data_IF_104884673153
#
_entry.id   IF_104884673153
#
_cell.length_a   1.000
_cell.length_b   1.000
_cell.length_c   1.000
_cell.angle_alpha   90.00
_cell.angle_beta   90.00
_cell.angle_gamma   90.00
#
_symmetry.space_group_name_H-M   'P 1'
#
loop_
_entity.id
_entity.type
_entity.pdbx_description
1 polymer ?
#
# COMPACT_ATOMS: atom_id res chain seq x y z
N UNK A 1 -65.43 -11.59 7.07
CA UNK A 1 -65.14 -10.58 6.49
C UNK A 1 -63.50 -10.26 6.29
N UNK A 2 -62.93 -10.75 5.04
CA UNK A 2 -61.75 -10.66 5.01
C UNK A 2 -61.43 -9.02 4.16
N UNK A 3 -60.10 -8.84 4.60
CA UNK A 3 -59.08 -7.80 4.16
C UNK A 3 -58.57 -6.92 4.82
N UNK A 4 -57.21 -6.16 4.38
CA UNK A 4 -56.30 -6.47 3.75
C UNK A 4 -55.11 -5.69 3.99
N UNK A 5 -53.56 -6.36 3.72
CA UNK A 5 -52.13 -5.41 3.45
C UNK A 5 -52.29 -4.55 4.45
N UNK A 6 -51.15 -4.38 5.23
CA UNK A 6 -50.12 -3.35 5.60
C UNK A 6 -48.75 -3.76 5.85
N UNK A 7 -48.48 -4.52 4.89
CA UNK A 7 -46.75 -4.96 4.67
C UNK A 7 -46.14 -4.22 3.91
N UNK A 8 -46.11 -2.88 3.84
CA UNK A 8 -45.53 -2.04 2.63
C UNK A 8 -44.87 -0.58 2.86
N UNK A 9 -44.87 -0.77 3.99
CA UNK A 9 -43.67 0.40 4.95
C UNK A 9 -42.74 0.17 5.70
N UNK A 10 -41.98 -0.90 5.46
CA UNK A 10 -40.52 -1.09 5.99
C UNK A 10 -39.33 -0.89 4.77
N UNK A 11 -39.58 -1.40 3.33
CA UNK A 11 -38.74 -1.61 2.26
C UNK A 11 -38.70 -0.49 1.87
N UNK A 12 -39.45 0.81 1.84
CA UNK A 12 -39.06 1.84 0.83
C UNK A 12 -38.46 3.42 1.70
N UNK A 13 -38.21 3.09 2.95
CA UNK A 13 -37.55 4.20 3.61
C UNK A 13 -36.12 4.09 3.58
N UNK A 14 -35.56 3.13 3.39
CA UNK A 14 -33.91 2.57 2.99
C UNK A 14 -33.36 3.14 1.85
N UNK A 15 -34.70 3.73 0.28
CA UNK A 15 -34.02 3.78 -0.64
C UNK A 15 -33.94 5.24 -0.44
N UNK A 16 -34.49 6.48 -0.41
CA UNK A 16 -34.34 7.52 0.11
C UNK A 16 -33.12 8.16 0.11
N UNK A 17 -32.65 7.68 1.25
CA UNK A 17 -31.51 8.33 1.47
C UNK A 17 -30.22 8.53 0.93
N UNK A 18 -30.04 7.93 -0.34
CA UNK A 18 -29.16 7.56 -1.18
C UNK A 18 -28.87 8.90 -1.99
N UNK A 19 -29.80 9.84 -2.30
CA UNK A 19 -30.20 11.22 -3.30
C UNK A 19 -30.15 12.71 -2.56
N UNK A 20 -29.22 12.36 -1.18
CA UNK A 20 -28.97 13.93 -0.68
C UNK A 20 -27.86 14.30 -1.55
N UNK A 21 -27.66 15.88 -1.97
CA UNK A 21 -26.81 16.63 -2.52
C UNK A 21 -25.84 16.82 -1.75
N UNK A 22 -24.44 16.52 -1.82
CA UNK A 22 -23.80 15.92 -0.62
C UNK A 22 -23.35 17.66 -0.90
N UNK A 23 -22.46 18.15 0.60
CA UNK A 23 -22.03 19.50 0.75
C UNK A 23 -20.44 19.58 0.01
N UNK A 24 -20.79 20.88 0.09
CA UNK A 24 -19.08 21.27 -0.57
C UNK A 24 -17.58 20.72 0.16
N UNK A 25 -17.91 20.92 1.69
CA UNK A 25 -17.17 20.30 3.04
C UNK A 25 -17.00 18.76 2.40
N UNK A 26 -18.06 18.21 1.95
CA UNK A 26 -17.48 16.45 2.41
C UNK A 26 -17.22 16.29 0.53
N UNK A 27 -17.37 16.83 -0.23
CA UNK A 27 -16.15 16.95 -1.60
C UNK A 27 -14.81 17.70 -1.17
N UNK A 28 -14.65 18.21 -0.44
CA UNK A 28 -13.27 19.21 0.26
C UNK A 28 -12.45 18.03 0.98
N UNK A 29 -13.24 17.04 1.89
CA UNK A 29 -12.47 15.67 2.27
C UNK A 29 -12.08 14.52 1.35
N UNK A 30 -12.07 14.96 0.36
CA UNK A 30 -11.98 13.69 -0.62
C UNK A 30 -12.96 12.89 -0.73
N UNK A 31 -13.88 12.60 -1.73
CA UNK A 31 -14.63 11.46 -1.72
C UNK A 31 -14.27 9.83 -2.22
N UNK A 32 -14.27 9.11 -1.40
CA UNK A 32 -14.07 7.44 -1.61
C UNK A 32 -14.35 7.19 -2.64
N UNK A 33 -13.28 6.90 -3.23
CA UNK A 33 -13.44 5.72 -4.84
C UNK A 33 -13.99 6.86 -5.90
N UNK A 34 -14.35 7.94 -6.12
CA UNK A 34 -15.11 8.78 -7.13
C UNK A 34 -14.37 8.81 -8.54
N UNK A 35 -12.74 8.71 -8.64
CA UNK A 35 -12.69 9.06 -9.80
C UNK A 35 -11.04 8.15 -10.07
N UNK A 36 -11.45 6.73 -9.78
CA UNK A 36 -10.70 5.64 -10.06
C UNK A 36 -11.45 4.72 -10.68
N UNK A 37 -11.42 4.56 -11.85
CA UNK A 37 -12.23 3.74 -12.45
C UNK A 37 -11.58 2.05 -12.36
N UNK A 38 -10.38 1.81 -11.87
CA UNK A 38 -10.19 0.83 -11.24
C UNK A 38 -10.37 0.49 -9.58
N UNK A 39 -10.64 1.67 -8.89
CA UNK A 39 -11.18 1.10 -7.13
C UNK A 39 -11.88 -0.20 -7.03
N UNK A 40 -12.34 -0.87 -8.21
CA UNK A 40 -12.56 -1.77 -7.35
C UNK A 40 -12.28 -3.52 -8.00
N UNK A 41 -11.00 -3.10 -9.13
CA UNK A 41 -10.21 -3.99 -9.84
C UNK A 41 -8.83 -3.37 -10.01
N UNK A 42 -7.77 -3.78 -9.09
CA UNK A 42 -7.01 -3.31 -9.05
C UNK A 42 -6.44 -1.34 -8.44
N UNK A 43 -7.60 -1.09 -8.31
CA UNK A 43 -7.55 0.33 -7.88
C UNK A 43 -6.34 0.52 -6.73
N UNK A 44 -6.09 1.33 -6.70
CA UNK A 44 -4.37 1.93 -6.00
C UNK A 44 -4.95 1.27 -4.18
N UNK A 45 -4.31 -0.16 -4.05
CA UNK A 45 -4.11 -0.82 -3.16
C UNK A 45 -3.06 0.26 -1.76
N UNK A 46 -3.76 0.40 -0.82
CA UNK A 46 -3.81 2.01 0.35
C UNK A 46 -1.90 1.32 0.21
N UNK A 47 -1.18 2.57 0.11
CA UNK A 47 0.21 2.84 -0.20
C UNK A 47 0.97 1.62 1.33
N UNK A 48 0.60 0.90 2.67
CA UNK A 48 0.94 0.54 3.43
C UNK A 48 0.99 -0.67 2.11
N UNK A 49 0.91 -1.47 1.62
CA UNK A 49 1.39 -2.78 0.71
C UNK A 49 2.62 -2.80 -0.44
N UNK A 50 2.48 -1.59 -0.77
CA UNK A 50 3.45 -1.61 -1.27
C UNK A 50 5.00 -0.74 -0.89
N UNK A 51 4.93 -0.07 0.69
CA UNK A 51 5.69 -0.20 1.73
C UNK A 51 6.15 -0.84 1.94
N UNK A 52 5.25 -2.01 2.60
CA UNK A 52 5.75 -3.48 3.20
C UNK A 52 6.79 -4.21 2.38
N UNK A 53 5.97 -4.36 0.80
CA UNK A 53 6.98 -5.03 -0.12
C UNK A 53 8.31 -4.05 -0.62
N UNK A 54 8.25 -3.03 0.02
CA UNK A 54 9.77 -2.42 -0.22
C UNK A 54 10.90 -2.72 0.68
N UNK A 55 10.14 -2.80 1.90
CA UNK A 55 10.84 -3.18 2.89
C UNK A 55 11.39 -4.45 2.96
N UNK A 56 10.52 -5.44 2.30
CA UNK A 56 11.16 -6.97 2.74
C UNK A 56 11.97 -6.86 1.67
N UNK A 57 11.87 -6.33 0.04
CA UNK A 57 12.93 -6.60 -1.32
C UNK A 57 13.79 -6.06 -0.47
N UNK A 58 13.88 -4.42 0.13
CA UNK A 58 15.34 -4.06 0.42
C UNK A 58 16.08 -5.26 1.64
N UNK A 59 14.98 -5.61 2.22
CA UNK A 59 15.78 -6.57 3.48
C UNK A 59 16.26 -7.65 2.83
N UNK A 60 15.78 -8.64 1.42
CA UNK A 60 16.20 -9.36 1.53
C UNK A 60 17.03 -9.33 0.74
N UNK A 61 17.26 -7.99 -0.31
CA UNK A 61 18.36 -7.79 -1.16
C UNK A 61 19.96 -7.58 -0.61
N UNK A 62 20.08 -6.91 0.79
CA UNK A 62 20.76 -6.56 1.14
C UNK A 62 21.44 -8.41 2.14
N UNK A 63 20.47 -9.17 2.35
CA UNK A 63 20.64 -10.33 2.97
C UNK A 63 21.81 -11.25 1.76
N UNK A 64 20.89 -10.94 0.72
CA UNK A 64 21.89 -11.93 -0.56
C UNK A 64 23.04 -10.94 -1.25
N UNK A 65 22.95 -9.60 -1.23
CA UNK A 65 24.40 -9.02 -0.93
C UNK A 65 25.29 -9.55 -0.10
N UNK A 66 25.51 -8.92 1.28
CA UNK A 66 26.28 -9.89 2.28
C UNK A 66 26.78 -11.18 1.91
N UNK A 67 25.92 -11.90 1.98
CA UNK A 67 25.89 -13.53 1.68
C UNK A 67 26.40 -13.56 0.42
N UNK A 68 26.14 -13.42 -1.22
CA UNK A 68 26.96 -13.19 -1.98
C UNK A 68 28.68 -12.53 -2.10
N UNK A 69 28.45 -11.28 -1.36
CA UNK A 69 30.07 -10.94 -1.20
C UNK A 69 30.79 -11.38 -0.58
N UNK A 70 30.31 -12.43 0.91
CA UNK A 70 30.95 -12.97 1.65
C UNK A 70 31.78 -14.46 0.83
N UNK A 71 30.38 -15.04 -0.30
CA UNK A 71 30.73 -16.56 -0.72
C UNK A 71 32.11 -15.91 -1.75
N UNK A 72 32.14 -14.77 -2.61
CA UNK A 72 32.72 -14.42 -3.91
C UNK A 72 34.35 -14.14 -3.12
N UNK A 73 33.78 -13.03 -1.86
CA UNK A 73 35.64 -13.32 -0.89
C UNK A 73 36.18 -14.51 -0.51
N UNK A 74 35.54 -15.17 -0.08
CA UNK A 74 35.71 -16.42 -0.03
C UNK A 74 36.74 -17.51 -1.24
N UNK A 75 36.28 -17.18 -2.13
CA UNK A 75 36.70 -18.06 -3.57
C UNK A 75 37.67 -16.50 -4.16
N UNK A 76 38.17 -15.43 -3.63
CA UNK A 76 39.02 -14.41 -3.60
C UNK A 76 38.74 -14.17 -4.77
N UNK A 77 37.24 -13.58 -5.39
CA UNK A 77 36.48 -12.74 -6.44
C UNK A 77 36.33 -11.44 -5.83
N UNK A 78 37.56 -10.90 -6.06
CA UNK A 78 37.85 -9.53 -5.35
C UNK A 78 36.62 -8.10 -5.86
N UNK A 79 35.97 -8.24 -7.41
CA UNK A 79 35.29 -7.36 -8.22
C UNK A 79 33.56 -7.96 -7.68
N UNK A 80 33.54 -8.92 -7.53
CA UNK A 80 32.24 -9.54 -7.20
C UNK A 80 31.60 -8.93 -5.77
N UNK A 81 32.34 -9.29 -4.44
CA UNK A 81 32.81 -8.52 -3.71
C UNK A 81 32.47 -6.91 -3.51
N UNK A 82 33.01 -6.45 -4.11
CA UNK A 82 33.10 -5.67 -4.02
C UNK A 82 31.61 -4.20 -4.77
N UNK A 83 31.65 -5.03 -6.09
CA UNK A 83 29.77 -4.93 -6.25
C UNK A 83 28.44 -5.36 -5.67
N UNK A 84 28.65 -6.56 -5.24
CA UNK A 84 27.89 -6.56 -4.14
C UNK A 84 28.20 -5.91 -3.05
N UNK A 85 29.04 -5.22 -2.23
CA UNK A 85 29.13 -4.25 -1.46
C UNK A 85 28.51 -3.11 -1.57
N UNK A 86 28.89 -2.79 -2.94
CA UNK A 86 27.69 -1.09 -3.62
C UNK A 86 26.84 -1.61 -3.79
N UNK A 87 26.01 -2.79 -3.86
CA UNK A 87 24.76 -2.90 -4.15
C UNK A 87 23.83 -2.89 -2.73
N UNK A 88 25.11 -3.62 -2.15
CA UNK A 88 24.54 -3.76 -0.56
C UNK A 88 24.33 -3.21 0.26
N UNK A 89 25.08 -1.80 0.32
CA UNK A 89 25.27 -0.58 1.15
C UNK A 89 24.19 0.37 0.18
N UNK A 90 23.94 0.34 -0.89
CA UNK A 90 22.88 0.73 -1.39
C UNK A 90 21.64 0.36 -1.07
N UNK A 91 21.45 -0.53 -1.04
CA UNK A 91 20.06 -1.40 0.24
C UNK A 91 20.08 -1.16 0.95
N UNK A 92 20.78 -1.01 1.55
CA UNK A 92 20.95 -1.02 3.39
C UNK A 92 20.44 0.93 3.52
N UNK A 93 20.79 1.56 2.56
CA UNK A 93 20.51 3.14 2.65
C UNK A 93 19.03 3.52 2.49
N UNK A 94 18.81 2.74 1.01
CA UNK A 94 16.89 2.54 0.95
C UNK A 94 15.96 2.08 2.07
N UNK A 95 16.86 1.02 2.37
CA UNK A 95 15.95 0.36 3.53
C UNK A 95 15.81 1.33 5.19
N UNK A 96 17.08 1.65 5.20
CA UNK A 96 17.00 2.80 6.36
C UNK A 96 16.09 4.19 6.01
N UNK A 97 15.78 4.62 4.58
CA UNK A 97 15.47 5.91 4.57
C UNK A 97 14.05 5.51 4.46
N UNK A 98 13.49 4.62 4.19
CA UNK A 98 11.98 3.53 3.73
C UNK A 98 11.38 3.53 5.34
N UNK A 99 12.01 3.18 6.33
CA UNK A 99 11.97 2.91 7.54
C UNK A 99 11.94 4.21 8.55
N UNK A 100 12.73 4.85 8.31
CA UNK A 100 12.63 6.08 8.88
C UNK A 100 11.77 7.28 8.13
N UNK A 101 11.34 7.42 7.32
CA UNK A 101 10.30 7.79 6.91
C UNK A 101 9.09 7.28 7.46
N UNK A 102 8.51 6.06 7.34
CA UNK A 102 7.83 5.18 8.15
C UNK A 102 7.62 5.81 9.28
N UNK A 103 8.97 6.02 10.09
CA UNK A 103 8.79 6.11 12.22
C UNK A 103 8.46 8.16 12.11
N UNK A 104 8.47 9.09 10.86
CA UNK A 104 8.28 10.98 10.90
C UNK A 104 6.58 10.31 10.80
N UNK A 105 5.85 9.10 10.48
CA UNK A 105 4.34 9.75 10.60
C UNK A 105 4.07 10.45 9.24
N UNK A 106 4.35 10.33 8.37
CA UNK A 106 4.05 11.09 7.11
C UNK A 106 3.25 9.90 6.76
N UNK A 107 1.90 9.45 6.66
CA UNK A 107 1.23 8.25 5.97
C UNK A 107 1.68 9.09 4.11
N UNK A 108 2.01 7.78 3.34
CA UNK A 108 1.58 7.66 2.16
C UNK A 108 0.73 7.47 1.64
#
# INVERSE_FOLDING_TARGET
MRTARSGYSIGMQARAHQNRPRTREEYARGLPDYHDPTGGFGGAAPAYSALTLRIVLATLAVILCVGGAILFAYYGEWWGTVLLGVVGLGSLVDLGWVVHRKRRGEPG
#
